data_IF_355620788641
#
_entry.id   IF_355620788641
#
_cell.length_a   1.000
_cell.length_b   1.000
_cell.length_c   1.000
_cell.angle_alpha   90.00
_cell.angle_beta   90.00
_cell.angle_gamma   90.00
#
_symmetry.space_group_name_H-M   'P 1'
#
loop_
_entity.id
_entity.type
_entity.pdbx_description
1 polymer ?
#
# COMPACT_ATOMS: atom_id res chain seq x y z
N UNK A 1 -0.91 12.61 8.27
CA UNK A 1 -1.55 11.50 7.61
C UNK A 1 -2.08 11.46 6.06
N UNK A 2 -1.54 10.36 5.13
CA UNK A 2 -1.78 10.40 3.97
C UNK A 2 -3.51 10.38 3.51
N UNK A 3 -3.75 11.12 3.07
CA UNK A 3 -5.44 11.15 2.97
C UNK A 3 -5.77 9.62 2.62
N UNK A 4 -6.71 9.27 3.57
CA UNK A 4 -7.84 8.08 3.14
C UNK A 4 -8.94 8.64 3.16
N UNK A 5 -8.85 7.98 1.57
CA UNK A 5 -10.12 7.87 0.55
C UNK A 5 -11.21 7.04 1.47
N UNK A 6 -12.57 6.93 1.24
CA UNK A 6 -13.43 6.07 2.10
C UNK A 6 -13.23 4.74 1.77
N UNK A 7 -12.45 4.86 0.52
CA UNK A 7 -12.12 3.25 -0.48
C UNK A 7 -11.07 2.76 0.11
N UNK A 8 -10.05 3.74 0.43
CA UNK A 8 -8.92 3.23 1.37
C UNK A 8 -8.17 3.59 2.38
N UNK A 9 -7.67 2.33 2.78
CA UNK A 9 -6.86 2.87 4.03
C UNK A 9 -5.24 2.92 4.03
N UNK A 10 -4.44 3.80 3.91
CA UNK A 10 -3.45 4.02 4.07
C UNK A 10 -2.74 4.51 5.22
N UNK A 11 -1.34 3.73 5.60
CA UNK A 11 -0.54 4.19 6.92
C UNK A 11 0.38 3.81 7.01
N UNK A 12 1.77 5.02 6.64
CA UNK A 12 2.52 5.19 6.86
C UNK A 12 3.85 4.88 8.05
N UNK A 13 4.88 4.22 8.09
CA UNK A 13 5.08 3.70 8.95
C UNK A 13 6.78 4.60 8.74
N UNK A 14 7.19 5.27 9.44
CA UNK A 14 8.67 5.80 8.98
C UNK A 14 9.12 6.29 10.32
N UNK A 15 10.69 5.76 10.40
CA UNK A 15 11.53 6.36 11.56
C UNK A 15 12.86 7.18 11.17
N UNK A 16 12.24 8.03 9.67
CA UNK A 16 13.63 8.80 9.26
C UNK A 16 14.76 7.88 8.35
N UNK A 17 14.63 6.73 8.31
CA UNK A 17 15.78 5.53 7.39
C UNK A 17 14.81 4.56 6.54
N UNK A 18 13.79 4.25 7.32
CA UNK A 18 13.11 3.06 6.71
C UNK A 18 11.64 3.40 7.06
N UNK A 19 11.28 2.89 5.85
CA UNK A 19 9.87 3.00 5.06
C UNK A 19 9.07 1.78 5.11
N UNK A 20 7.84 1.96 5.75
CA UNK A 20 6.87 0.58 5.25
C UNK A 20 5.27 1.61 4.85
N UNK A 21 4.90 0.81 4.08
CA UNK A 21 3.63 1.21 4.18
C UNK A 21 2.49 0.09 4.19
N UNK A 22 0.91 0.44 5.15
CA UNK A 22 -0.03 -0.82 4.59
C UNK A 22 -1.04 0.01 4.36
N UNK A 23 -1.05 -0.83 3.11
CA UNK A 23 -2.23 -0.28 2.00
C UNK A 23 -3.55 -1.03 2.01
N UNK A 24 -4.51 -0.94 2.38
CA UNK A 24 -6.00 -1.53 1.87
C UNK A 24 -6.99 -0.97 1.33
N UNK A 25 -7.38 -1.75 0.62
CA UNK A 25 -9.08 -1.39 -0.45
C UNK A 25 -9.93 -1.82 0.19
N UNK A 26 -10.60 -0.83 0.45
CA UNK A 26 -11.88 -1.35 1.65
C UNK A 26 -13.03 -1.06 0.51
N UNK A 27 -12.94 -1.37 -0.60
CA UNK A 27 -14.23 -1.08 -2.00
C UNK A 27 -14.18 -2.37 -2.75
N UNK A 28 -15.44 -2.37 -3.38
CA UNK A 28 -15.64 -3.55 -4.39
C UNK A 28 -15.02 -3.35 -5.68
N UNK A 29 -13.89 -2.13 -5.74
CA UNK A 29 -13.73 -1.97 -6.97
C UNK A 29 -11.98 -2.02 -6.86
N UNK A 30 -11.35 -2.42 -8.22
CA UNK A 30 -9.67 -2.12 -7.51
C UNK A 30 -9.48 -0.57 -7.53
N UNK A 31 -8.41 -0.56 -6.79
CA UNK A 31 -7.60 0.62 -6.56
C UNK A 31 -6.12 0.77 -6.62
N UNK A 32 -5.44 2.18 -6.93
CA UNK A 32 -4.40 2.29 -7.29
C UNK A 32 -4.40 3.05 -6.51
N UNK A 33 -2.77 3.03 -5.38
CA UNK A 33 -2.21 4.05 -4.60
C UNK A 33 -0.87 4.10 -5.27
N UNK A 34 -0.37 5.51 -4.88
CA UNK A 34 1.27 5.64 -5.00
C UNK A 34 1.69 5.58 -3.72
N UNK A 35 2.89 4.85 -3.22
CA UNK A 35 3.69 5.06 -2.25
C UNK A 35 4.58 6.53 -2.04
N UNK A 36 5.00 7.05 -1.20
CA UNK A 36 5.49 7.78 -0.90
C UNK A 36 7.19 7.65 -1.26
N UNK A 37 7.32 6.50 -1.43
CA UNK A 37 8.70 5.97 -1.12
C UNK A 37 8.95 4.65 -2.35
N UNK A 38 10.06 4.29 -3.17
CA UNK A 38 10.27 2.97 -3.94
C UNK A 38 10.40 1.44 -2.66
N UNK A 39 8.80 0.86 -3.00
CA UNK A 39 8.83 -0.14 -2.35
C UNK A 39 10.06 -1.05 -2.71
N UNK A 40 10.81 -1.55 -1.85
CA UNK A 40 11.96 -2.94 -1.95
C UNK A 40 11.09 -4.02 -1.65
N UNK A 41 10.43 -4.38 -0.52
CA UNK A 41 10.42 -5.73 0.27
C UNK A 41 8.83 -5.78 0.29
N UNK A 42 7.74 -7.15 -0.24
CA UNK A 42 6.59 -7.27 0.58
C UNK A 42 6.56 -7.80 1.83
N UNK A 43 5.82 -7.78 3.08
CA UNK A 43 5.99 -8.09 4.46
C UNK A 43 4.71 -8.83 4.06
N UNK A 44 3.61 -8.59 3.73
CA UNK A 44 2.28 -9.13 3.37
C UNK A 44 1.75 -8.57 2.25
N UNK A 45 0.77 -9.68 1.51
CA UNK A 45 -0.16 -9.50 0.18
C UNK A 45 -1.61 -10.52 0.73
N UNK A 46 -2.15 -9.91 0.29
CA UNK A 46 -3.14 -10.21 0.85
C UNK A 46 -4.40 -10.27 -0.94
N UNK A 47 -5.73 -11.05 -1.20
CA UNK A 47 -6.22 -10.30 -2.22
C UNK A 47 -6.21 -10.45 -3.36
N UNK A 48 -4.56 -10.80 -3.80
CA UNK A 48 -3.97 -10.28 -5.24
C UNK A 48 -3.24 -9.18 -5.35
N UNK A 49 -3.06 -8.55 -4.66
CA UNK A 49 -2.99 -7.07 -4.42
C UNK A 49 -1.37 -7.28 -5.00
N UNK A 50 -0.32 -6.09 -5.86
CA UNK A 50 0.55 -6.37 -6.46
C UNK A 50 1.43 -4.49 -6.20
N UNK A 51 2.22 -4.88 -6.51
CA UNK A 51 3.55 -3.36 -6.01
C UNK A 51 4.71 -3.57 -7.36
N UNK A 52 4.71 -2.46 -8.02
CA UNK A 52 5.87 -2.15 -8.67
C UNK A 52 6.71 -0.60 -8.64
N UNK A 53 8.12 -1.03 -8.17
CA UNK A 53 8.09 0.22 -7.74
C UNK A 53 7.57 1.47 -6.73
N UNK A 54 6.50 2.82 -7.01
CA UNK A 54 5.89 2.82 -6.51
C UNK A 54 4.44 2.90 -6.16
N UNK A 55 3.94 2.03 -7.08
CA UNK A 55 2.38 1.76 -7.21
C UNK A 55 2.21 0.76 -6.61
N UNK A 56 1.16 1.10 -5.94
CA UNK A 56 0.49 -0.19 -5.55
C UNK A 56 -0.90 -0.78 -6.28
N UNK A 57 -1.42 -1.60 -6.59
CA UNK A 57 -2.66 -2.04 -7.44
C UNK A 57 -3.46 -3.19 -6.65
N UNK A 58 -4.54 -3.12 -5.95
CA UNK A 58 -4.89 -3.76 -5.05
C UNK A 58 -6.54 -3.75 -5.55
N UNK A 59 -6.63 -5.37 -5.62
CA UNK A 59 -8.18 -5.65 -5.99
C UNK A 59 -9.23 -5.66 -5.11
N UNK A 60 -10.25 -5.65 -5.53
CA UNK A 60 -11.60 -5.47 -4.32
C UNK A 60 -11.04 -6.00 -2.95
N UNK A 61 -10.99 -5.52 -1.65
CA UNK A 61 -11.05 -6.04 -0.30
C UNK A 61 -9.80 -6.88 -0.35
N UNK A 62 -9.07 -5.89 -0.55
CA UNK A 62 -7.25 -6.87 -0.88
C UNK A 62 -6.44 -5.73 0.25
N UNK A 63 -5.52 -6.10 0.60
CA UNK A 63 -4.33 -5.77 1.22
C UNK A 63 -2.97 -5.82 1.15
N UNK A 64 -1.86 -4.37 0.94
CA UNK A 64 -0.32 -4.79 1.05
C UNK A 64 0.53 -4.06 2.04
N UNK A 65 1.32 -4.95 2.52
CA UNK A 65 2.30 -4.24 3.18
C UNK A 65 3.24 -4.27 2.85
N UNK A 66 4.49 -3.06 2.00
CA UNK A 66 5.61 -2.90 1.94
C UNK A 66 6.51 -2.28 2.63
N UNK A 67 7.89 -2.55 2.39
CA UNK A 67 8.60 -1.53 3.03
C UNK A 67 9.45 -1.50 1.69
N UNK A 68 10.22 -0.03 2.09
CA UNK A 68 11.45 0.86 1.12
C UNK A 68 12.24 -0.23 0.82
N UNK A 69 13.02 -0.19 -0.39
CA UNK A 69 14.19 -0.66 -0.65
C UNK A 69 15.37 0.03 0.31
#
# INVERSE_FOLDING_TARGET
MLGSAEQLFTYLIDDGQKQAAIVCNLSAQAQTYLLPFVGGKVLLVQGGATYRGRQVTLPAWSSLVVKSA
#
